data_IF_650878794213
#
_entry.id   IF_650878794213
#
_cell.length_a   1.000
_cell.length_b   1.000
_cell.length_c   1.000
_cell.angle_alpha   90.00
_cell.angle_beta   90.00
_cell.angle_gamma   90.00
#
_symmetry.space_group_name_H-M   'P 1'
#
loop_
_entity.id
_entity.type
_entity.pdbx_description
1 polymer ?
#
# COMPACT_ATOMS: atom_id res chain seq x y z
N UNK A 1 1.36 -9.17 -18.55
CA UNK A 1 1.86 -8.04 -17.82
C UNK A 1 2.13 -8.00 -16.78
N UNK A 2 1.11 -8.95 -15.99
CA UNK A 2 0.84 -8.81 -14.76
C UNK A 2 2.05 -9.72 -14.06
N UNK A 3 2.49 -10.69 -14.27
CA UNK A 3 3.55 -11.92 -14.28
C UNK A 3 4.90 -10.61 -14.12
N UNK A 4 4.97 -10.15 -15.20
CA UNK A 4 6.40 -9.49 -15.34
C UNK A 4 6.14 -8.12 -14.28
N UNK A 5 4.89 -7.38 -14.14
CA UNK A 5 4.99 -6.43 -13.08
C UNK A 5 5.01 -7.08 -11.05
N UNK A 6 4.40 -8.24 -10.86
CA UNK A 6 4.97 -9.01 -9.72
C UNK A 6 6.54 -9.49 -9.82
N UNK A 7 7.27 -9.47 -10.41
CA UNK A 7 9.04 -10.20 -10.56
C UNK A 7 9.40 -8.27 -10.67
N UNK A 8 9.54 -8.04 -11.11
CA UNK A 8 9.30 -6.38 -11.47
C UNK A 8 9.36 -5.59 -9.94
N UNK A 9 8.52 -6.07 -9.33
CA UNK A 9 7.63 -5.34 -8.06
C UNK A 9 8.57 -6.35 -6.30
N UNK A 10 8.74 -7.18 -6.69
CA UNK A 10 9.57 -7.74 -5.91
C UNK A 10 11.09 -7.70 -6.13
N UNK A 11 11.83 -7.50 -7.05
CA UNK A 11 13.04 -7.46 -7.34
C UNK A 11 13.05 -5.79 -6.73
N UNK A 12 12.04 -4.54 -7.02
CA UNK A 12 12.25 -3.67 -7.02
C UNK A 12 12.18 -3.00 -5.82
N UNK A 13 11.01 -3.85 -4.75
CA UNK A 13 11.27 -4.07 -3.38
C UNK A 13 12.46 -4.53 -2.50
N UNK A 14 13.01 -5.21 -3.14
CA UNK A 14 14.04 -5.28 -2.52
C UNK A 14 15.24 -4.98 -2.65
N UNK A 15 15.80 -3.91 -4.09
CA UNK A 15 16.79 -3.00 -4.28
C UNK A 15 16.27 -1.47 -3.58
N UNK A 16 15.34 -1.10 -3.19
CA UNK A 16 14.86 -0.43 -2.44
C UNK A 16 15.14 -0.42 -0.89
N UNK A 17 14.66 -1.73 -0.22
CA UNK A 17 15.61 -1.92 1.04
C UNK A 17 16.93 -2.08 1.16
N UNK A 18 17.62 -2.56 -0.05
CA UNK A 18 18.74 -2.74 0.06
C UNK A 18 19.27 -1.11 0.02
N UNK A 19 18.98 -0.26 -0.80
CA UNK A 19 19.62 1.21 -0.92
C UNK A 19 19.63 1.90 0.28
N UNK A 20 18.61 1.08 1.26
CA UNK A 20 18.02 2.29 2.26
C UNK A 20 19.00 1.48 3.58
N UNK A 21 19.82 0.42 3.72
CA UNK A 21 20.60 -0.24 4.47
C UNK A 21 21.98 -1.00 3.79
N UNK A 22 22.30 0.41 2.82
CA UNK A 22 23.54 0.06 2.07
C UNK A 22 24.75 -0.64 2.94
N UNK A 23 25.01 -0.02 3.88
CA UNK A 23 26.06 -0.21 5.43
C UNK A 23 25.88 -1.69 5.34
N UNK A 24 24.58 -2.12 5.71
CA UNK A 24 24.72 -3.67 6.45
C UNK A 24 24.93 -4.57 5.10
N UNK A 25 24.26 -4.23 3.85
CA UNK A 25 24.59 -4.97 2.98
C UNK A 25 26.04 -5.40 2.11
N UNK A 26 26.97 -4.23 2.76
CA UNK A 26 28.58 -4.22 2.03
C UNK A 26 29.14 -5.12 2.88
N UNK A 27 28.92 -4.88 4.27
CA UNK A 27 28.94 -5.95 5.25
C UNK A 27 28.36 -7.70 4.77
N UNK A 28 27.40 -8.09 4.35
CA UNK A 28 26.84 -9.20 4.09
C UNK A 28 26.02 -8.94 2.58
N UNK A 29 26.85 -9.13 1.73
CA UNK A 29 26.32 -9.06 0.03
C UNK A 29 25.61 -10.19 -0.18
N UNK A 30 25.87 -11.68 0.26
CA UNK A 30 25.14 -12.66 0.04
C UNK A 30 23.64 -12.50 0.59
N UNK A 31 23.65 -11.51 1.52
CA UNK A 31 22.18 -11.20 2.01
C UNK A 31 20.81 -10.57 0.58
N UNK A 32 21.45 -9.67 -0.49
CA UNK A 32 21.14 -9.09 -1.10
C UNK A 32 20.07 -9.86 -1.57
N UNK A 33 19.91 -10.89 -2.24
CA UNK A 33 19.11 -11.96 -2.91
C UNK A 33 18.42 -12.52 -1.72
N UNK A 34 17.90 -12.37 -0.76
CA UNK A 34 17.65 -13.28 0.32
C UNK A 34 16.35 -12.42 0.63
N UNK A 35 15.16 -12.58 -0.29
CA UNK A 35 14.03 -12.20 -0.34
C UNK A 35 12.97 -12.81 0.77
N UNK A 36 13.30 -13.74 0.79
CA UNK A 36 13.00 -15.00 2.11
C UNK A 36 13.03 -14.38 4.07
N UNK A 37 14.26 -13.52 3.57
CA UNK A 37 14.32 -13.15 5.23
C UNK A 37 14.00 -12.11 5.71
N UNK A 38 13.15 -11.59 4.74
CA UNK A 38 12.34 -10.31 5.24
C UNK A 38 13.18 -8.66 4.44
N UNK A 39 12.78 -7.78 4.38
CA UNK A 39 13.72 -6.27 3.95
C UNK A 39 12.91 -6.37 2.86
N UNK A 40 11.72 -5.63 2.47
CA UNK A 40 11.33 -5.17 1.17
C UNK A 40 10.48 -3.74 1.41
N UNK A 41 10.75 -2.86 0.51
CA UNK A 41 10.85 -1.41 0.41
C UNK A 41 9.23 -1.41 -0.41
N UNK A 42 7.86 -1.12 0.15
CA UNK A 42 6.89 -0.64 -0.80
C UNK A 42 6.99 0.25 -2.08
N UNK A 43 7.54 1.18 -1.26
CA UNK A 43 7.99 2.47 -2.52
C UNK A 43 8.56 1.24 -3.77
N UNK A 44 9.64 0.88 -3.46
CA UNK A 44 10.58 0.00 -4.60
C UNK A 44 9.48 -0.86 -5.28
N UNK A 45 8.63 -1.61 -4.84
CA UNK A 45 8.05 -2.86 -5.45
C UNK A 45 6.98 -1.66 -6.50
N UNK A 46 6.38 -0.95 -5.82
CA UNK A 46 5.42 -0.33 -6.33
C UNK A 46 6.07 0.42 -7.64
N UNK A 47 7.50 0.92 -7.80
CA UNK A 47 8.19 1.31 -9.08
C UNK A 47 8.64 0.50 -9.61
N UNK A 48 9.48 -0.06 -8.99
CA UNK A 48 9.77 -1.63 -10.25
C UNK A 48 8.66 -2.45 -10.77
N UNK A 49 7.55 -2.45 -10.06
CA UNK A 49 6.41 -3.33 -10.37
C UNK A 49 5.47 -2.61 -11.68
N UNK A 50 5.47 -1.03 -11.93
CA UNK A 50 4.80 -0.30 -12.46
C UNK A 50 5.96 -0.23 -13.77
N UNK A 51 7.45 -0.41 -13.78
CA UNK A 51 8.18 0.49 -14.75
C UNK A 51 8.69 -1.28 -15.55
N UNK A 52 8.38 -2.60 -15.01
CA UNK A 52 8.84 -3.42 -15.50
C UNK A 52 7.66 -3.68 -16.15
N UNK A 53 6.55 -3.92 -15.87
CA UNK A 53 4.81 -4.31 -16.41
C UNK A 53 4.42 -3.44 -17.47
N UNK A 54 4.47 -1.51 -17.07
CA UNK A 54 4.77 -0.97 -18.44
C UNK A 54 6.08 -1.09 -19.57
N UNK A 55 7.02 -1.56 -19.03
CA UNK A 55 7.95 -1.72 -20.20
C UNK A 55 7.65 -2.75 -21.07
N UNK A 56 7.10 -3.59 -20.34
CA UNK A 56 6.70 -5.04 -21.15
C UNK A 56 5.59 -4.67 -22.21
N UNK A 57 4.63 -4.33 -21.33
CA UNK A 57 3.39 -3.53 -22.58
C UNK A 57 3.73 -3.20 -23.46
N UNK A 58 4.45 -2.18 -23.26
CA UNK A 58 5.54 -1.35 -24.50
C UNK A 58 5.54 -2.19 -25.89
N UNK A 59 6.80 -3.05 -25.31
CA UNK A 59 7.41 -4.04 -26.22
C UNK A 59 6.39 -4.69 -26.53
N UNK A 60 5.48 -5.36 -25.89
CA UNK A 60 4.39 -6.30 -26.74
C UNK A 60 3.71 -5.18 -27.33
N UNK A 61 3.81 -3.97 -27.65
CA UNK A 61 2.43 -3.31 -28.46
C UNK A 61 1.38 -3.63 -27.74
N UNK A 62 0.93 -3.89 -26.09
CA UNK A 62 -0.31 -3.69 -25.96
C UNK A 62 0.02 -1.99 -25.17
N UNK A 63 -1.29 -2.16 -25.56
CA UNK A 63 -2.40 -0.16 -25.07
C UNK A 63 -2.10 -0.34 -23.45
N UNK A 64 -0.44 0.45 -22.91
CA UNK A 64 -0.27 0.92 -22.01
C UNK A 64 -1.55 1.30 -20.86
N UNK A 65 -2.23 1.92 -21.58
CA UNK A 65 -3.20 3.02 -20.83
C UNK A 65 -4.33 2.19 -20.57
N UNK A 66 -4.85 1.02 -21.45
CA UNK A 66 -6.14 0.37 -20.66
C UNK A 66 -5.55 -0.80 -20.11
N UNK A 67 -4.21 -1.37 -19.79
CA UNK A 67 -3.81 -1.95 -19.11
C UNK A 67 -3.86 -1.38 -17.31
N UNK A 68 -3.09 0.11 -17.23
CA UNK A 68 -3.57 0.41 -15.91
C UNK A 68 -5.08 0.84 -16.07
N UNK A 69 -6.34 1.04 -16.87
CA UNK A 69 -7.48 1.45 -16.23
C UNK A 69 -7.69 0.52 -15.67
N UNK A 70 -7.23 -0.87 -16.17
CA UNK A 70 -8.02 -2.63 -15.84
C UNK A 70 -7.42 -2.57 -14.35
N UNK A 71 -6.33 -2.29 -14.04
CA UNK A 71 -5.11 -2.10 -12.74
C UNK A 71 -5.76 -1.19 -11.75
N UNK A 72 -6.48 -0.20 -11.79
CA UNK A 72 -6.62 0.64 -11.32
C UNK A 72 -7.70 0.27 -10.23
N UNK A 73 -8.93 -0.69 -10.64
CA UNK A 73 -9.84 -0.94 -9.61
C UNK A 73 -9.17 -2.21 -8.62
N UNK A 74 -8.16 -2.78 -9.59
CA UNK A 74 -7.66 -4.04 -9.09
C UNK A 74 -6.88 -3.72 -7.85
N UNK A 75 -6.10 -2.55 -7.94
CA UNK A 75 -5.55 -2.11 -6.64
C UNK A 75 -5.73 -1.48 -5.72
N UNK A 76 -6.74 -0.73 -6.21
CA UNK A 76 -7.82 -0.20 -5.16
C UNK A 76 -8.72 -1.87 -4.54
N UNK A 77 -9.20 -2.58 -4.65
CA UNK A 77 -8.87 -4.14 -3.78
C UNK A 77 -7.71 -4.13 -3.07
N UNK A 78 -6.69 -4.07 -3.97
CA UNK A 78 -5.89 -5.01 -3.46
C UNK A 78 -5.47 -4.40 -2.08
N UNK A 79 -5.38 -2.86 -1.60
CA UNK A 79 -5.41 -2.24 -0.45
C UNK A 79 -6.84 -2.67 0.41
N UNK A 80 -7.59 -2.50 0.18
CA UNK A 80 -8.53 -3.22 1.22
C UNK A 80 -8.27 -4.27 1.65
N UNK A 81 -7.69 -5.61 0.88
CA UNK A 81 -7.28 -6.66 1.28
C UNK A 81 -6.14 -6.29 2.13
N UNK A 82 -5.34 -5.75 1.94
CA UNK A 82 -3.97 -4.96 2.72
C UNK A 82 -4.55 -4.84 3.79
N UNK A 83 -5.27 -4.15 4.22
CA UNK A 83 -5.58 -3.55 5.20
C UNK A 83 -6.05 -4.17 6.22
N UNK A 84 -6.83 -5.39 6.11
CA UNK A 84 -7.19 -6.78 6.74
C UNK A 84 -6.25 -7.18 6.83
N UNK A 85 -5.02 -7.47 6.47
CA UNK A 85 -4.02 -7.90 7.49
C UNK A 85 -3.37 -7.23 8.50
N UNK A 86 -3.34 -5.62 8.44
CA UNK A 86 -2.59 -4.77 9.36
C UNK A 86 -3.72 -4.69 10.65
N UNK A 87 -5.08 -4.79 10.35
CA UNK A 87 -6.30 -5.26 11.13
C UNK A 87 -5.29 -6.58 12.04
N UNK A 88 -5.30 -7.98 11.42
CA UNK A 88 -5.09 -8.85 11.95
C UNK A 88 -3.51 -9.00 12.95
N UNK A 89 -2.64 -8.17 12.29
CA UNK A 89 -1.19 -7.94 12.72
C UNK A 89 -1.46 -6.41 13.92
N UNK A 90 -2.01 -5.78 14.21
CA UNK A 90 -2.84 -4.87 15.10
C UNK A 90 -1.50 -3.70 14.91
N UNK A 91 -1.41 -3.35 13.60
CA UNK A 91 -0.73 -2.20 12.99
C UNK A 91 -1.41 -0.69 13.32
N UNK A 92 -0.59 0.37 12.71
CA UNK A 92 -0.99 1.53 12.46
C UNK A 92 -1.84 2.14 13.29
N UNK A 93 -0.98 2.56 15.08
CA UNK A 93 -1.20 3.51 15.40
C UNK A 93 -1.80 4.34 14.71
N UNK A 94 -2.58 5.32 15.66
CA UNK A 94 -2.46 7.05 15.18
C UNK A 94 -3.11 7.67 16.38
N UNK A 95 -3.54 8.88 15.92
CA UNK A 95 -3.87 9.90 17.02
C UNK A 95 -4.99 9.44 17.89
N UNK A 96 -5.05 9.52 19.66
CA UNK A 96 -5.93 9.10 20.00
C UNK A 96 -7.30 10.55 20.00
N UNK A 97 -8.70 9.38 20.51
CA UNK A 97 -9.51 9.75 20.35
C UNK A 97 -11.07 9.45 21.35
N UNK A 98 -11.72 9.99 21.77
CA UNK A 98 -12.84 10.19 22.70
C UNK A 98 -14.19 9.66 21.42
N UNK A 99 -13.63 9.15 20.74
CA UNK A 99 -15.42 8.54 19.38
C UNK A 99 -15.45 6.99 20.25
N UNK A 100 -16.87 7.10 20.41
CA UNK A 100 -17.61 5.49 20.58
C UNK A 100 -16.48 4.64 19.58
N UNK A 101 -16.31 4.84 18.40
CA UNK A 101 -15.19 3.57 17.32
C UNK A 101 -14.38 3.34 17.94
N UNK A 102 -13.57 3.83 18.87
CA UNK A 102 -12.02 4.39 18.94
C UNK A 102 -11.78 2.99 19.41
N UNK A 103 -10.40 2.85 18.87
CA UNK A 103 -9.41 1.38 18.87
C UNK A 103 -8.65 0.83 19.93
N UNK A 104 -8.98 0.15 20.62
CA UNK A 104 -7.90 -0.32 21.48
C UNK A 104 -6.95 -1.37 21.16
N UNK A 105 -5.86 -1.29 20.96
CA UNK A 105 -5.15 -2.48 20.76
C UNK A 105 -4.81 -3.63 22.06
N UNK A 106 -5.48 -4.86 21.94
CA UNK A 106 -5.43 -4.76 23.18
C UNK A 106 -4.64 -6.61 23.57
N UNK A 107 -3.97 -7.02 22.47
CA UNK A 107 -2.86 -8.16 22.18
C UNK A 107 -1.82 -7.98 22.61
N UNK A 108 -1.37 -8.37 23.79
CA UNK A 108 0.37 -7.83 23.90
C UNK A 108 1.60 -7.82 22.93
N UNK A 109 1.22 -8.39 22.30
CA UNK A 109 2.56 -8.20 21.00
C UNK A 109 1.79 -7.67 19.78
N UNK A 110 1.24 -6.66 19.89
CA UNK A 110 0.69 -6.23 18.35
C UNK A 110 1.57 -4.64 18.70
N UNK A 111 1.94 -4.57 17.21
CA UNK A 111 3.15 -3.04 17.13
C UNK A 111 2.07 -2.26 17.65
N UNK A 112 0.86 -1.95 17.25
CA UNK A 112 0.22 -0.95 18.14
C UNK A 112 0.23 -0.61 19.01
N UNK A 113 -0.31 -1.37 20.39
CA UNK A 113 -0.17 -1.36 21.49
C UNK A 113 1.35 -1.17 22.19
N UNK A 114 2.21 -1.96 22.06
CA UNK A 114 4.12 -1.07 22.12
C UNK A 114 4.17 -0.16 21.49
N UNK A 115 3.23 0.49 20.28
CA UNK A 115 3.15 2.30 20.09
C UNK A 115 2.86 3.39 20.88
N UNK A 116 1.91 2.49 21.54
CA UNK A 116 0.71 3.51 22.00
C UNK A 116 1.32 3.71 24.01
N UNK A 117 2.18 2.46 24.10
CA UNK A 117 2.39 2.57 25.49
C UNK A 117 3.91 3.34 24.97
N UNK A 118 4.86 3.58 24.37
CA UNK A 118 5.72 4.42 23.93
C UNK A 118 5.25 5.62 23.96
N UNK A 119 4.24 5.99 23.12
CA UNK A 119 4.19 7.40 22.85
C UNK A 119 3.05 8.08 23.43
N UNK A 120 2.65 7.46 23.99
CA UNK A 120 1.29 8.24 24.83
C UNK A 120 0.98 7.58 26.46
N UNK A 121 1.88 6.67 26.37
CA UNK A 121 2.30 5.90 27.67
C UNK A 121 0.62 5.43 28.98
N UNK A 122 0.10 5.15 27.55
CA UNK A 122 -0.90 3.86 28.46
C UNK A 122 -1.50 3.29 26.67
N UNK A 123 -0.97 1.62 27.36
CA UNK A 123 -1.42 0.66 26.47
C UNK A 123 -2.63 0.54 25.94
N UNK A 124 -3.88 0.97 26.72
CA UNK A 124 -5.02 0.68 26.41
C UNK A 124 -5.93 2.08 26.14
N UNK A 125 -5.13 3.19 25.24
CA UNK A 125 -5.66 4.15 25.03
C UNK A 125 -6.32 3.93 23.47
N UNK A 126 -7.16 4.74 23.79
CA UNK A 126 -8.29 4.59 22.41
C UNK A 126 -7.95 5.54 21.21
N UNK A 127 -7.96 4.60 19.88
CA UNK A 127 -7.18 5.59 19.05
C UNK A 127 -7.93 5.84 17.56
N UNK A 128 -7.83 6.21 16.68
CA UNK A 128 -8.74 6.21 15.52
C UNK A 128 -8.58 5.53 14.65
N UNK A 129 -9.40 4.62 14.25
CA UNK A 129 -9.43 3.23 13.63
C UNK A 129 -8.92 3.85 11.88
N UNK A 130 -7.75 4.27 11.98
CA UNK A 130 -7.56 4.65 10.37
C UNK A 130 -7.29 3.65 9.51
N UNK A 131 -7.26 2.56 9.33
CA UNK A 131 -7.24 1.57 8.62
C UNK A 131 -8.40 1.29 8.47
N UNK A 132 -9.65 1.16 8.96
CA UNK A 132 -11.16 1.56 8.62
C UNK A 132 -11.25 2.13 7.82
N UNK A 133 -11.13 4.01 8.24
CA UNK A 133 -11.14 4.71 6.97
C UNK A 133 -10.73 4.48 5.76
N UNK A 134 -9.23 4.16 5.66
CA UNK A 134 -8.94 3.62 4.18
C UNK A 134 -9.57 2.52 3.47
N UNK A 135 -9.92 1.64 4.39
CA UNK A 135 -10.69 0.66 4.03
C UNK A 135 -12.00 1.27 3.03
N UNK A 136 -12.99 1.98 3.83
CA UNK A 136 -13.95 2.33 3.17
C UNK A 136 -13.81 3.37 2.09
N UNK A 137 -12.47 4.40 2.32
CA UNK A 137 -12.23 5.10 1.50
C UNK A 137 -11.46 4.38 -0.10
N UNK A 138 -11.10 3.58 -0.02
CA UNK A 138 -10.68 2.35 -0.86
C UNK A 138 -11.92 1.54 -1.51
N UNK A 139 -13.05 1.41 -0.86
CA UNK A 139 -14.11 0.87 -0.91
C UNK A 139 -15.39 1.53 -1.98
N UNK A 140 -15.09 3.40 -1.80
CA UNK A 140 -15.95 4.07 -2.26
C UNK A 140 -14.84 4.61 -3.78
N UNK A 141 -13.58 4.13 -3.91
CA UNK A 141 -12.91 4.05 -5.21
C UNK A 141 -13.04 3.09 -6.12
N UNK A 142 -13.39 2.17 -5.50
CA UNK A 142 -13.72 0.61 -6.41
C UNK A 142 -15.04 1.04 -6.92
N UNK A 143 -15.93 1.26 -6.13
CA UNK A 143 -17.45 1.44 -7.03
C UNK A 143 -17.37 2.84 -7.68
N UNK A 144 -16.65 3.88 -7.29
CA UNK A 144 -17.02 5.07 -8.27
C UNK A 144 -16.08 4.91 -9.83
N UNK A 145 -14.95 3.82 -9.87
CA UNK A 145 -14.19 3.60 -10.52
C UNK A 145 -14.84 2.58 -11.64
N UNK A 146 -15.95 1.52 -11.16
CA UNK A 146 -16.70 0.64 -11.80
C UNK A 146 -17.78 1.34 -12.46
N UNK A 147 -18.35 2.30 -11.91
CA UNK A 147 -19.48 3.32 -12.07
C UNK A 147 -18.95 4.23 -13.42
N UNK A 148 -17.93 4.44 -13.51
CA UNK A 148 -17.36 5.63 -14.57
C UNK A 148 -16.72 4.78 -15.36
N UNK A 149 -16.33 3.70 -15.30
CA UNK A 149 -15.33 2.81 -15.92
C UNK A 149 -15.68 3.37 -18.00
N UNK A 150 -16.99 3.28 -17.94
CA UNK A 150 -17.60 3.73 -19.63
C UNK A 150 -17.80 5.10 -19.82
N UNK A 151 -17.76 6.01 -18.58
CA UNK A 151 -17.26 7.78 -19.36
C UNK A 151 -16.59 8.28 -19.75
N UNK A 152 -15.17 7.71 -20.11
CA UNK A 152 -13.96 8.43 -20.21
C UNK A 152 -13.46 7.88 -21.82
N UNK A 153 -12.77 8.64 -22.45
CA UNK A 153 -12.79 8.43 -23.71
C UNK A 153 -11.44 7.91 -23.98
N UNK A 154 -10.54 8.15 -23.04
CA UNK A 154 -8.90 7.95 -23.03
C UNK A 154 -8.46 7.40 -22.57
N UNK A 155 -8.05 6.19 -22.45
CA UNK A 155 -6.66 5.09 -22.42
C UNK A 155 -6.22 5.70 -21.26
N UNK A 156 -5.57 4.84 -19.99
CA UNK A 156 -5.41 5.34 -18.69
C UNK A 156 -5.85 6.03 -17.34
N UNK A 157 -7.40 6.66 -18.72
CA UNK A 157 -8.05 8.31 -17.11
C UNK A 157 -8.71 7.52 -15.80
N UNK A 158 -9.10 6.17 -15.85
CA UNK A 158 -9.30 5.30 -14.99
C UNK A 158 -7.98 5.57 -13.78
N UNK A 159 -6.88 5.26 -14.50
CA UNK A 159 -5.87 4.87 -13.09
C UNK A 159 -5.46 6.59 -13.34
N UNK A 160 -5.16 7.28 -13.64
CA UNK A 160 -4.91 9.18 -13.34
C UNK A 160 -6.40 9.68 -12.53
N UNK A 161 -7.43 9.08 -12.28
CA UNK A 161 -8.60 9.37 -11.21
C UNK A 161 -8.27 8.40 -9.78
N UNK A 162 -8.20 6.60 -10.07
CA UNK A 162 -7.52 6.38 -8.75
C UNK A 162 -6.11 6.69 -7.79
N UNK A 163 -5.25 7.24 -8.85
CA UNK A 163 -4.21 7.98 -8.46
C UNK A 163 -4.78 9.33 -7.60
N UNK A 164 -5.23 9.90 -7.97
CA UNK A 164 -5.70 11.26 -7.35
C UNK A 164 -6.32 10.81 -6.32
N UNK A 165 -7.91 9.82 -6.39
CA UNK A 165 -8.42 9.82 -5.24
C UNK A 165 -7.29 8.89 -3.91
N UNK A 166 -7.06 8.47 -4.54
CA UNK A 166 -6.18 7.80 -3.31
C UNK A 166 -5.28 8.83 -2.77
N UNK A 167 -4.94 9.26 -3.37
CA UNK A 167 -3.84 10.45 -2.69
C UNK A 167 -4.70 11.31 -1.89
N UNK A 168 -6.04 11.99 -2.08
CA UNK A 168 -6.69 12.66 -1.32
C UNK A 168 -7.19 12.05 -0.20
N UNK A 169 -7.35 10.64 -0.39
CA UNK A 169 -7.85 10.04 0.61
C UNK A 169 -6.36 9.94 2.22
N UNK A 170 -5.37 9.65 1.48
CA UNK A 170 -4.17 9.08 2.09
C UNK A 170 -3.52 10.02 2.57
N UNK A 171 -3.70 11.72 1.99
CA UNK A 171 -3.47 12.74 2.68
C UNK A 171 -4.41 13.36 3.83
N UNK A 172 -5.32 13.08 4.23
CA UNK A 172 -6.76 13.31 5.15
C UNK A 172 -6.65 12.49 6.15
N UNK A 173 -6.60 11.33 5.96
CA UNK A 173 -6.33 10.32 6.58
C UNK A 173 -5.05 9.99 7.20
N UNK A 174 -4.38 11.15 6.99
CA UNK A 174 -2.68 11.17 7.33
C UNK A 174 -2.85 12.47 8.53
N UNK A 175 -3.32 13.12 9.05
CA UNK A 175 -3.69 14.10 10.10
C UNK A 175 -4.62 13.51 11.20
N UNK A 176 -4.84 11.76 10.75
CA UNK A 176 -5.27 11.08 12.36
C UNK A 176 -4.55 10.06 12.71
#
# INVERSE_FOLDING_TARGET
VALWGILGGIIGARLMHVFDNLGYYLETPSKIIMVWSGGIGFLGGMIGGIFVGGLYAKFMNYPVGKIADYAAPAMAIAHIIGRIGDIWNGEHLSIPTSLPWGWVFTHPDSPGRRGAERLFNDPNIAVHPVVVYEMIWNAFIVLFLFKSRNKFNFDGSLWIIYMFLYSIGRFLIQFM
#
